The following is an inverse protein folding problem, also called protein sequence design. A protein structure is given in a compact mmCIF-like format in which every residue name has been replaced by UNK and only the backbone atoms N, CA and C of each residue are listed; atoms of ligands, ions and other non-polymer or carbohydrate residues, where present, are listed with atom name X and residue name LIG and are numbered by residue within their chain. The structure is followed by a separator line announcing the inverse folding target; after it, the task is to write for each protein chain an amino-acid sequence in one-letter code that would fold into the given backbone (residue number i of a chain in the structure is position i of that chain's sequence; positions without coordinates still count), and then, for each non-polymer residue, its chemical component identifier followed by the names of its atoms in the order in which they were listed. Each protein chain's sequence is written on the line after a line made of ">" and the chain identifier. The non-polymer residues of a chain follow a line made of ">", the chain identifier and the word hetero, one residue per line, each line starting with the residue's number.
data_IF_460433300151
#
_entry.id   IF_460433300151
#
_cell.length_a   1.000
_cell.length_b   1.000
_cell.length_c   1.000
_cell.angle_alpha   90.00
_cell.angle_beta   90.00
_cell.angle_gamma   90.00
#
_symmetry.space_group_name_H-M   'P 1'
#
loop_
_entity.id
_entity.type
_entity.pdbx_description
1 polymer ?
#
# COMPACT_ATOMS: atom_id res chain seq x y z
N UNK A 1 -21.91 11.06 14.48
CA UNK A 1 -21.90 9.53 15.24
C UNK A 1 -22.95 8.46 14.16
N UNK A 2 -21.95 7.14 13.24
CA UNK A 2 -23.04 6.77 12.55
C UNK A 2 -23.71 5.60 13.21
N UNK A 3 -24.92 5.24 13.10
CA UNK A 3 -25.92 4.45 13.18
C UNK A 3 -25.22 3.22 12.83
N UNK A 4 -25.85 2.28 13.80
CA UNK A 4 -25.24 0.76 14.45
C UNK A 4 -25.50 0.52 12.73
N UNK A 5 -26.79 0.36 12.14
CA UNK A 5 -27.31 0.19 11.00
C UNK A 5 -26.38 0.72 9.37
N UNK A 6 -25.50 1.83 9.97
CA UNK A 6 -24.86 2.68 9.05
C UNK A 6 -23.64 1.34 8.92
N UNK A 7 -22.83 1.26 10.08
CA UNK A 7 -21.21 0.42 10.32
C UNK A 7 -21.67 -0.78 10.36
N UNK A 8 -22.91 -1.63 9.96
CA UNK A 8 -22.91 -2.89 9.24
C UNK A 8 -22.70 -3.13 8.09
N UNK A 9 -23.61 -2.11 7.44
CA UNK A 9 -23.37 -2.21 5.95
C UNK A 9 -21.79 -1.53 5.34
N UNK A 10 -21.32 -0.75 5.67
CA UNK A 10 -20.04 -0.12 5.47
C UNK A 10 -19.18 -1.10 5.97
N UNK A 11 -19.17 -1.94 6.91
CA UNK A 11 -17.72 -3.36 7.15
C UNK A 11 -18.21 -4.28 6.18
N UNK A 12 -19.29 -4.46 5.83
CA UNK A 12 -19.52 -5.77 4.53
C UNK A 12 -19.16 -5.09 2.94
N UNK A 13 -18.93 -3.70 2.75
CA UNK A 13 -18.73 -3.96 1.44
C UNK A 13 -17.36 -3.74 0.83
N UNK A 14 -17.21 -4.03 -0.25
CA UNK A 14 -16.30 -4.68 -1.02
C UNK A 14 -15.15 -3.40 -1.31
N UNK A 15 -14.11 -3.55 -0.86
CA UNK A 15 -13.45 -2.85 -0.98
C UNK A 15 -12.85 -1.93 -2.79
N UNK A 16 -12.65 -0.84 -2.89
CA UNK A 16 -12.74 -0.21 -4.40
C UNK A 16 -11.56 -0.84 -5.14
N UNK A 17 -10.64 -1.64 -4.74
CA UNK A 17 -9.84 -2.50 -5.78
C UNK A 17 -10.44 -3.90 -5.43
N UNK A 18 -10.60 -4.55 -6.52
CA UNK A 18 -11.29 -5.69 -6.29
C UNK A 18 -11.17 -6.31 -7.45
N UNK A 19 -10.99 -7.82 -7.28
CA UNK A 19 -10.35 -8.61 -8.09
C UNK A 19 -11.07 -8.68 -9.39
N UNK A 20 -12.28 -8.09 -9.31
CA UNK A 20 -12.64 -8.11 -10.81
C UNK A 20 -12.74 -6.36 -11.39
N UNK A 21 -11.86 -5.39 -10.33
CA UNK A 21 -12.15 -4.17 -11.30
C UNK A 21 -10.14 -4.52 -12.18
N UNK A 22 -9.99 -3.41 -12.63
CA UNK A 22 -9.13 -3.28 -13.69
C UNK A 22 -8.13 -3.12 -12.80
N UNK A 23 -7.72 -2.31 -11.94
CA UNK A 23 -6.83 -2.07 -10.74
C UNK A 23 -6.56 -3.34 -10.04
N UNK A 24 -7.48 -4.18 -9.49
CA UNK A 24 -7.38 -5.53 -9.01
C UNK A 24 -6.66 -6.34 -10.01
N UNK A 25 -7.02 -6.62 -11.34
CA UNK A 25 -6.42 -7.47 -12.56
C UNK A 25 -5.40 -7.34 -13.13
N UNK A 26 -5.14 -5.87 -13.03
CA UNK A 26 -3.59 -5.48 -12.76
C UNK A 26 -2.32 -5.75 -11.88
N UNK A 27 -3.07 -5.78 -9.99
CA UNK A 27 -2.04 -6.32 -9.31
C UNK A 27 -2.20 -7.43 -9.43
N UNK A 28 -2.79 -8.44 -9.66
CA UNK A 28 -3.35 -10.10 -9.69
C UNK A 28 -2.23 -10.22 -10.89
N UNK A 29 -2.19 -9.96 -12.08
CA UNK A 29 -1.40 -9.87 -13.45
C UNK A 29 0.06 -9.69 -12.77
N UNK A 30 0.44 -8.24 -12.36
CA UNK A 30 1.83 -7.48 -12.03
C UNK A 30 2.76 -8.97 -11.06
N UNK A 31 1.35 -9.38 -9.90
CA UNK A 31 2.47 -10.30 -9.26
C UNK A 31 2.62 -12.03 -9.58
N UNK A 32 1.38 -12.20 -10.62
CA UNK A 32 1.70 -13.87 -10.84
C UNK A 32 2.39 -13.32 -12.51
N UNK A 33 3.31 -12.50 -12.54
CA UNK A 33 4.30 -12.74 -13.85
C UNK A 33 5.60 -12.18 -13.35
N UNK A 34 5.84 -11.60 -12.44
CA UNK A 34 7.04 -11.90 -11.72
C UNK A 34 7.74 -12.32 -10.78
N UNK A 35 7.79 -13.72 -11.07
CA UNK A 35 8.47 -14.62 -10.03
C UNK A 35 9.37 -14.55 -9.41
N UNK A 36 10.52 -13.46 -9.45
CA UNK A 36 11.19 -12.72 -8.67
C UNK A 36 10.98 -11.95 -6.86
N UNK A 37 9.58 -11.67 -6.91
CA UNK A 37 9.32 -10.97 -6.03
C UNK A 37 9.56 -11.51 -4.74
N UNK A 38 9.59 -10.88 -3.75
CA UNK A 38 10.20 -12.07 -2.83
C UNK A 38 9.26 -11.40 -0.93
N UNK A 39 9.21 -10.15 -1.33
CA UNK A 39 9.02 -9.41 -0.34
C UNK A 39 7.61 -8.17 -0.97
N UNK A 40 6.25 -8.46 -0.63
CA UNK A 40 4.89 -7.59 -1.10
C UNK A 40 4.50 -7.14 0.06
N UNK A 41 3.89 -5.59 0.29
CA UNK A 41 3.54 -4.83 1.25
C UNK A 41 2.16 -4.24 0.59
N UNK A 42 1.27 -4.46 1.28
CA UNK A 42 -0.03 -3.78 1.21
C UNK A 42 -0.70 -3.21 2.68
N UNK A 43 -0.25 -1.86 2.17
CA UNK A 43 -0.67 -0.71 3.38
C UNK A 43 -2.11 0.25 3.08
N UNK A 44 -2.91 -0.22 4.22
CA UNK A 44 -4.41 -0.16 4.09
C UNK A 44 -4.95 -1.50 4.35
N UNK A 45 -5.05 -2.04 4.82
CA UNK A 45 -6.36 -3.42 4.60
C UNK A 45 -7.33 -3.15 4.52
N UNK A 46 -7.93 -2.68 5.11
CA UNK A 46 -9.04 -2.34 5.72
C UNK A 46 -9.87 -3.70 5.89
N UNK A 47 -10.87 -4.11 5.25
CA UNK A 47 -11.84 -5.33 5.71
C UNK A 47 -11.39 -6.36 4.50
N UNK A 48 -10.28 -6.09 4.05
CA UNK A 48 -10.06 -7.59 3.36
C UNK A 48 -10.16 -7.78 1.78
N UNK A 49 -11.54 -6.91 1.55
CA UNK A 49 -12.04 -7.49 0.62
C UNK A 49 -12.06 -6.35 -0.38
N UNK A 50 -10.57 -6.17 -0.70
CA UNK A 50 -9.64 -5.03 -1.63
C UNK A 50 -9.19 -5.58 -2.29
N UNK A 51 -8.03 -4.69 -1.67
CA UNK A 51 -6.36 -4.95 -2.37
C UNK A 51 -5.86 -5.99 -1.95
N UNK A 52 -6.09 -6.49 -0.72
CA UNK A 52 -5.40 -7.74 0.32
C UNK A 52 -5.94 -9.10 -0.54
N UNK A 53 -7.33 -8.94 -0.90
CA UNK A 53 -7.98 -10.16 -1.49
C UNK A 53 -7.37 -10.61 -3.16
N UNK A 54 -7.00 -9.32 -3.68
CA UNK A 54 -6.26 -9.34 -4.67
C UNK A 54 -4.84 -10.14 -4.45
N UNK A 55 -4.12 -9.76 -4.09
CA UNK A 55 -2.42 -10.12 -3.36
C UNK A 55 -2.55 -11.64 -3.57
N UNK A 56 -3.94 -11.95 -2.56
CA UNK A 56 -3.69 -13.17 -1.58
C UNK A 56 -3.98 -14.28 -3.04
N UNK A 57 -5.12 -13.80 -4.03
CA UNK A 57 -5.44 -14.44 -5.27
C UNK A 57 -4.28 -14.81 -5.92
N UNK A 58 -3.50 -14.19 -6.34
CA UNK A 58 -1.96 -14.10 -6.78
C UNK A 58 -1.16 -14.63 -6.25
N UNK A 59 -1.31 -14.59 -4.84
CA UNK A 59 0.07 -15.46 -4.35
C UNK A 59 -0.80 -16.71 -3.99
N UNK A 60 -2.05 -17.66 -4.59
CA UNK A 60 -2.34 -18.87 -4.07
C UNK A 60 -1.43 -19.66 -4.27
N UNK A 61 -0.82 -20.69 -3.65
CA UNK A 61 -0.29 -22.05 -3.72
C UNK A 61 1.67 -21.27 -3.72
N UNK A 62 1.93 -20.03 -3.28
CA UNK A 62 2.88 -19.31 -3.90
C UNK A 62 3.81 -19.63 -2.19
N UNK A 63 4.88 -20.43 -2.11
CA UNK A 63 5.71 -20.56 -0.59
C UNK A 63 6.64 -19.48 -0.76
N UNK A 64 7.36 -18.20 -1.70
CA UNK A 64 8.83 -18.05 -1.82
C UNK A 64 8.80 -16.50 -1.76
N UNK A 65 6.91 -15.77 -1.48
CA UNK A 65 6.78 -14.67 -2.13
C UNK A 65 6.52 -14.61 0.04
N UNK A 66 6.94 -13.43 0.95
CA UNK A 66 6.37 -13.42 1.88
C UNK A 66 5.46 -12.02 1.69
N UNK A 67 4.24 -11.56 2.42
CA UNK A 67 2.95 -11.09 1.96
C UNK A 67 2.50 -10.14 3.18
N UNK A 68 2.72 -9.06 3.47
CA UNK A 68 2.59 -8.59 4.23
C UNK A 68 1.17 -7.14 4.25
N UNK A 69 0.24 -7.61 4.98
CA UNK A 69 -0.64 -6.62 4.83
C UNK A 69 -0.89 -5.95 6.58
N UNK A 70 -1.04 -4.45 6.36
CA UNK A 70 -0.88 -3.62 7.63
C UNK A 70 -2.19 -3.16 7.69
N UNK A 71 -2.82 -2.46 9.07
CA UNK A 71 -3.99 -1.82 8.84
C UNK A 71 -3.74 -1.55 10.68
N UNK A 72 -3.78 -0.15 10.97
CA UNK A 72 -4.05 0.69 12.01
C UNK A 72 -5.32 0.41 12.57
N UNK A 73 -5.99 0.25 12.29
CA UNK A 73 -7.65 0.30 13.01
C UNK A 73 -7.54 -1.09 13.30
N UNK A 74 -7.74 -1.65 14.52
CA UNK A 74 -7.88 -3.29 14.99
C UNK A 74 -9.36 -4.08 14.87
N UNK A 75 -10.85 -3.25 14.60
CA UNK A 75 -11.66 -3.89 14.09
C UNK A 75 -11.80 -4.22 12.82
N UNK A 76 -11.26 -3.57 12.28
CA UNK A 76 -10.61 -3.43 10.77
C UNK A 76 -10.17 -4.39 9.93
N UNK A 77 -8.79 -4.78 11.30
CA UNK A 77 -7.99 -5.80 10.60
C UNK A 77 -8.60 -7.47 11.81
N UNK A 78 -9.26 -7.55 12.56
CA UNK A 78 -9.74 -8.34 12.93
C UNK A 78 -11.29 -9.03 11.66
N UNK A 79 -11.63 -7.70 11.52
CA UNK A 79 -12.75 -8.15 10.45
C UNK A 79 -12.06 -8.78 8.97
N UNK A 80 -10.96 -8.38 8.39
CA UNK A 80 -10.16 -8.98 7.49
C UNK A 80 -9.45 -10.10 7.64
N UNK A 81 -8.93 -10.29 8.50
CA UNK A 81 -8.68 -11.94 9.19
C UNK A 81 -10.06 -12.89 8.94
N UNK A 82 -11.00 -12.54 9.31
CA UNK A 82 -12.68 -13.39 8.93
C UNK A 82 -12.87 -13.53 7.79
N UNK A 83 -12.54 -12.41 6.93
CA UNK A 83 -13.04 -12.15 5.74
C UNK A 83 -12.03 -13.15 4.57
N UNK A 84 -10.58 -12.96 5.21
CA UNK A 84 -9.73 -13.14 4.20
C UNK A 84 -9.00 -15.13 4.43
N UNK A 85 -9.88 -15.56 5.52
CA UNK A 85 -9.17 -16.87 6.29
C UNK A 85 -9.43 -18.01 5.31
N UNK A 86 -10.10 -18.44 3.95
CA UNK A 86 -10.39 -18.91 2.77
C UNK A 86 -8.58 -18.92 2.11
N UNK A 87 -8.55 -17.14 2.05
CA UNK A 87 -7.28 -17.26 1.29
C UNK A 87 -5.80 -17.49 1.95
N UNK A 88 -6.14 -17.36 3.15
CA UNK A 88 -4.89 -17.33 4.12
C UNK A 88 -4.84 -18.67 4.07
N UNK A 89 -5.81 -19.57 4.59
CA UNK A 89 -5.10 -21.01 4.42
C UNK A 89 -4.67 -21.40 3.40
N UNK A 90 -4.37 -20.87 2.07
CA UNK A 90 -3.79 -21.09 0.62
C UNK A 90 -3.01 -20.28 0.69
N UNK A 91 -2.45 -19.48 1.51
CA UNK A 91 -0.96 -18.72 1.21
C UNK A 91 -0.11 -18.60 2.66
N UNK A 92 0.36 -19.71 3.00
CA UNK A 92 1.02 -19.71 4.44
C UNK A 92 2.12 -18.58 4.57
N UNK A 93 2.87 -18.17 3.46
CA UNK A 93 3.57 -16.38 3.49
C UNK A 93 2.78 -15.82 4.20
N UNK A 94 1.61 -15.61 4.16
CA UNK A 94 1.04 -14.31 4.04
C UNK A 94 0.51 -14.00 5.60
N UNK A 95 0.63 -12.58 6.12
CA UNK A 95 0.47 -12.05 7.42
C UNK A 95 -0.46 -10.76 7.39
N UNK A 96 -1.58 -11.08 8.34
CA UNK A 96 -2.18 -9.71 8.23
C UNK A 96 -1.91 -8.77 9.82
N UNK A 97 -1.49 -7.73 9.69
CA UNK A 97 -0.71 -7.13 10.84
C UNK A 97 -1.97 -6.20 11.30
N UNK A 98 -2.98 -6.22 12.02
CA UNK A 98 -2.68 -4.87 13.12
C UNK A 98 -1.45 -3.85 13.52
N UNK A 99 -1.59 -2.57 13.17
CA UNK A 99 -0.30 -2.34 13.73
C UNK A 99 0.05 -0.85 12.15
N UNK A 100 1.39 -0.18 12.80
CA UNK A 100 1.54 0.99 12.06
C UNK A 100 2.94 0.82 11.62
N UNK A 101 3.41 1.91 10.55
CA UNK A 101 5.16 1.60 10.32
C UNK A 101 5.66 3.13 10.44
N UNK A 102 4.63 4.16 11.07
CA UNK A 102 4.75 5.73 11.57
C UNK A 102 4.17 5.72 12.61
N UNK A 103 4.71 6.42 13.31
CA UNK A 103 3.98 7.14 14.74
C UNK A 103 3.71 8.24 14.92
N UNK A 104 2.90 9.01 15.81
CA UNK A 104 2.13 9.98 15.95
C UNK A 104 3.20 11.52 15.39
N UNK A 105 4.45 11.47 15.86
CA UNK A 105 5.38 12.32 15.22
C UNK A 105 5.71 12.07 14.31
N UNK A 106 5.48 11.53 13.15
CA UNK A 106 5.99 11.33 12.21
C UNK A 106 4.53 12.19 11.14
N UNK A 107 3.43 12.04 11.70
CA UNK A 107 2.44 12.81 10.96
C UNK A 107 2.61 14.31 11.75
N UNK A 108 3.28 14.73 12.87
CA UNK A 108 3.07 16.24 12.99
C UNK A 108 3.70 17.08 11.95
N UNK A 109 2.53 18.22 12.19
CA UNK A 109 2.62 19.55 10.89
C UNK A 109 1.98 18.76 9.32
N UNK A 110 1.33 17.71 9.49
CA UNK A 110 0.40 17.36 8.56
C UNK A 110 -0.36 18.44 7.65
N UNK A 111 -0.91 19.35 8.17
CA UNK A 111 -1.49 20.61 7.89
C UNK A 111 -0.29 21.75 6.84
N UNK A 112 0.94 21.73 7.28
CA UNK A 112 1.88 22.02 6.22
C UNK A 112 2.64 22.00 4.93
N UNK A 113 1.98 20.09 5.12
CA UNK A 113 2.07 18.71 3.76
C UNK A 113 1.18 19.34 2.90
N UNK A 114 -0.41 19.38 4.01
CA UNK A 114 -1.41 19.73 3.09
C UNK A 114 -2.62 20.46 4.21
N UNK A 115 -2.02 21.90 3.25
CA UNK A 115 -3.15 23.02 3.54
C UNK A 115 -5.11 22.98 3.44
N UNK A 116 -5.11 22.14 2.54
CA UNK A 116 -6.95 21.73 2.87
C UNK A 116 -7.17 21.36 3.97
N UNK A 117 -6.51 20.49 5.00
CA UNK A 117 -6.68 19.89 6.06
C UNK A 117 -6.73 21.68 7.26
N UNK A 118 -6.66 22.51 6.97
CA UNK A 118 -6.74 23.84 8.01
C UNK A 118 -8.10 24.66 7.49
N UNK A 119 -8.35 23.63 6.18
CA UNK A 119 -9.85 24.50 5.41
C UNK A 119 -11.30 23.82 5.87
N UNK A 120 -10.84 22.45 5.95
CA UNK A 120 -12.40 21.45 5.67
C UNK A 120 -12.39 21.04 7.53
N UNK A 121 -13.36 21.02 7.82
CA UNK A 121 -13.69 20.48 8.39
C UNK A 121 -13.62 18.91 8.95
N UNK A 122 -14.24 18.04 8.15
CA UNK A 122 -14.53 16.84 7.50
C UNK A 122 -12.69 16.28 7.21
N UNK A 123 -12.02 16.92 6.32
CA UNK A 123 -10.98 16.42 6.51
C UNK A 123 -9.56 16.37 8.18
N UNK A 124 -9.82 17.44 8.69
CA UNK A 124 -9.49 17.49 9.87
C UNK A 124 -9.74 16.23 10.80
N UNK A 125 -11.10 16.14 10.61
CA UNK A 125 -11.60 14.59 10.97
C UNK A 125 -11.25 13.32 10.91
N UNK A 126 -11.39 12.79 9.55
CA UNK A 126 -10.65 11.90 9.31
C UNK A 126 -9.00 11.79 9.50
N UNK A 127 -8.31 12.46 9.44
CA UNK A 127 -6.76 12.78 10.07
C UNK A 127 -6.81 12.67 11.41
N UNK A 128 -8.07 12.96 12.22
CA UNK A 128 -7.95 12.59 13.77
C UNK A 128 -7.99 11.47 14.45
N UNK A 129 -8.90 10.68 13.04
CA UNK A 129 -9.30 9.16 13.73
C UNK A 129 -8.22 8.84 12.75
N UNK A 130 -7.51 8.92 11.72
CA UNK A 130 -6.06 8.17 11.41
C UNK A 130 -5.29 8.26 12.50
N UNK A 131 -4.83 9.29 13.25
CA UNK A 131 -3.64 9.49 14.17
C UNK A 131 -4.18 8.72 15.47
N UNK A 132 -5.08 8.84 15.72
CA UNK A 132 -5.90 7.62 16.62
C UNK A 132 -5.65 6.64 16.66
N UNK A 133 -5.63 6.16 15.26
CA UNK A 133 -5.57 4.42 15.12
C UNK A 133 -3.80 4.29 14.98
N UNK A 134 -3.10 5.16 14.64
CA UNK A 134 -1.90 5.42 14.80
C UNK A 134 -1.27 5.35 16.45
N UNK A 135 -2.07 5.66 16.93
CA UNK A 135 -1.47 5.96 18.47
C UNK A 135 -1.83 4.61 19.04
N UNK A 136 -2.99 3.77 19.34
CA UNK A 136 -3.61 2.84 19.50
C UNK A 136 -2.39 1.65 19.21
N UNK A 137 -2.46 1.49 17.77
CA UNK A 137 -1.83 0.65 17.01
C UNK A 137 -0.31 0.70 16.95
N UNK A 138 0.41 -0.69 17.81
CA UNK A 138 1.68 -1.33 17.76
C UNK A 138 2.66 -0.91 16.54
N UNK A 139 3.44 -0.47 17.14
CA UNK A 139 4.31 -0.09 16.14
C UNK A 139 5.30 -1.44 15.78
N UNK A 140 5.31 -1.66 14.28
CA UNK A 140 5.89 -2.72 13.33
C UNK A 140 7.00 -2.07 12.62
N UNK A 141 7.34 -1.42 12.59
CA UNK A 141 8.32 -1.41 11.63
C UNK A 141 9.62 -2.10 11.81
N UNK A 142 9.86 -2.41 12.61
CA UNK A 142 10.90 -3.14 13.06
C UNK A 142 10.71 -4.72 12.45
N UNK A 143 9.61 -5.14 12.29
CA UNK A 143 9.42 -6.50 11.45
C UNK A 143 9.37 -6.08 10.27
N UNK A 144 9.25 -4.77 9.55
CA UNK A 144 9.03 -4.67 7.82
C UNK A 144 10.38 -5.11 6.95
N UNK A 145 10.60 -5.48 6.15
CA UNK A 145 11.70 -6.60 5.87
C UNK A 145 12.72 -5.23 5.02
N UNK A 146 13.50 -5.46 4.99
CA UNK A 146 14.98 -4.60 4.57
C UNK A 146 14.93 -4.48 2.87
N UNK A 147 14.34 -5.22 1.93
CA UNK A 147 14.52 -4.89 0.52
C UNK A 147 12.46 -5.45 0.34
N UNK A 148 11.87 -4.40 -0.26
CA UNK A 148 10.18 -4.42 -0.31
C UNK A 148 10.41 -4.69 -2.16
N UNK A 149 10.22 -5.50 -2.45
CA UNK A 149 10.10 -6.00 -4.25
C UNK A 149 8.73 -5.18 -4.45
N UNK A 150 7.51 -5.20 -4.04
CA UNK A 150 6.75 -4.14 -4.23
C UNK A 150 5.55 -3.90 -3.30
N UNK A 151 5.04 -2.91 -3.42
CA UNK A 151 4.01 -1.85 -2.28
C UNK A 151 3.13 -1.26 -2.45
N UNK A 152 1.99 -1.30 -1.87
CA UNK A 152 0.67 -0.72 -2.52
C UNK A 152 0.40 0.36 -0.95
N UNK A 153 0.30 1.70 -1.42
CA UNK A 153 0.07 2.40 -0.69
C UNK A 153 -1.03 2.80 -0.81
N UNK A 154 -2.18 2.33 -0.05
CA UNK A 154 -3.67 2.56 0.05
C UNK A 154 -4.38 3.25 1.85
N UNK A 155 -3.30 3.75 2.29
CA UNK A 155 -3.58 3.74 4.04
C UNK A 155 -4.55 5.10 3.82
N UNK A 156 -4.30 6.12 4.89
CA UNK A 156 -5.44 7.22 5.22
C UNK A 156 -4.72 8.12 4.71
N UNK A 157 -6.07 9.02 4.34
CA UNK A 157 -6.00 10.07 3.37
C UNK A 157 -4.52 11.14 3.47
N UNK A 158 -4.15 11.60 4.64
CA UNK A 158 -3.02 12.26 5.05
C UNK A 158 -2.11 11.49 5.92
N UNK A 159 -2.26 10.25 6.13
CA UNK A 159 -0.72 9.87 6.47
C UNK A 159 0.01 8.47 5.72
N UNK A 160 -0.68 8.29 4.67
CA UNK A 160 -0.45 7.60 3.62
C UNK A 160 1.19 8.14 2.74
N UNK A 161 1.39 9.41 3.16
CA UNK A 161 2.73 10.39 2.51
C UNK A 161 3.79 9.90 3.47
N UNK A 162 3.52 9.75 4.93
CA UNK A 162 4.47 9.78 5.82
C UNK A 162 4.94 7.99 6.21
N UNK A 163 4.18 6.93 5.72
CA UNK A 163 4.62 5.76 5.15
C UNK A 163 4.92 5.62 4.03
N UNK A 164 5.07 5.97 3.05
CA UNK A 164 5.80 6.29 1.83
C UNK A 164 7.21 6.85 2.44
N UNK A 165 7.35 8.06 2.76
CA UNK A 165 8.97 8.56 3.17
C UNK A 165 9.04 7.25 4.44
N UNK A 166 8.99 7.02 5.32
CA UNK A 166 9.13 6.01 6.13
C UNK A 166 9.76 4.59 5.14
N UNK A 167 9.26 4.17 4.14
CA UNK A 167 10.09 2.87 3.87
C UNK A 167 10.32 2.82 2.20
N UNK A 168 10.42 3.88 1.20
CA UNK A 168 10.33 4.28 0.11
C UNK A 168 11.71 4.01 -0.33
N UNK A 169 12.83 4.14 1.09
CA UNK A 169 14.57 3.69 0.29
C UNK A 169 14.48 2.23 0.82
N UNK A 170 13.27 1.46 0.63
CA UNK A 170 13.55 -0.04 1.05
C UNK A 170 13.20 -0.41 -0.21
N UNK A 171 12.13 -0.06 -1.35
CA UNK A 171 11.38 -0.18 -2.27
C UNK A 171 11.99 -0.77 -3.39
N UNK A 172 11.90 -1.74 -4.23
CA UNK A 172 13.06 -1.90 -5.21
C UNK A 172 12.36 -2.15 -6.63
N UNK A 173 11.48 -2.86 -7.09
CA UNK A 173 10.57 -3.22 -7.84
C UNK A 173 9.42 -2.31 -8.54
N UNK A 174 8.21 -2.49 -8.02
CA UNK A 174 7.37 -1.97 -7.59
C UNK A 174 6.52 -1.24 -6.97
N UNK A 175 6.33 0.06 -7.39
CA UNK A 175 4.92 1.28 -5.90
C UNK A 175 3.76 1.18 -6.75
N UNK A 176 2.78 0.43 -6.27
CA UNK A 176 1.66 1.00 -6.64
C UNK A 176 0.93 2.15 -5.23
N UNK A 177 0.07 3.12 -6.20
CA UNK A 177 -1.01 3.97 -5.72
C UNK A 177 -1.91 4.10 -5.41
N UNK A 178 -2.72 4.11 -4.72
CA UNK A 178 -4.20 4.45 -4.88
C UNK A 178 -4.64 6.06 -4.85
N UNK A 179 -5.62 6.44 -5.50
CA UNK A 179 -6.06 7.97 -5.07
C UNK A 179 -4.98 8.82 -5.81
N UNK A 180 -4.55 8.69 -6.69
CA UNK A 180 -3.41 9.16 -6.93
C UNK A 180 -4.13 10.68 -7.41
N UNK A 181 -4.99 11.26 -7.54
CA UNK A 181 -5.45 12.48 -8.07
C UNK A 181 -6.30 12.93 -6.73
N UNK A 182 -6.11 12.66 -5.44
CA UNK A 182 -6.59 13.36 -4.13
C UNK A 182 -5.09 13.53 -3.41
N UNK A 183 -5.41 14.25 -2.32
CA UNK A 183 -4.61 14.26 -1.47
C UNK A 183 -3.69 13.14 -0.78
N UNK A 184 -4.39 11.71 -0.79
CA UNK A 184 -3.74 10.58 -0.09
C UNK A 184 -2.35 10.16 -1.19
N UNK A 185 -2.27 10.09 -2.38
CA UNK A 185 -1.36 9.64 -3.28
C UNK A 185 -0.75 10.76 -3.95
N UNK A 186 -0.92 12.11 -4.55
CA UNK A 186 -0.92 13.01 -5.10
C UNK A 186 0.51 13.35 -5.40
N UNK A 187 1.12 13.68 -3.70
CA UNK A 187 2.34 14.00 -3.61
C UNK A 187 3.68 13.11 -3.62
N UNK A 188 2.99 12.06 -3.61
CA UNK A 188 3.85 10.47 -3.62
C UNK A 188 3.97 10.72 -5.42
N UNK A 189 2.68 10.46 -6.07
CA UNK A 189 3.37 10.51 -7.71
C UNK A 189 4.34 11.59 -7.76
N UNK A 190 3.61 12.48 -7.93
CA UNK A 190 4.54 14.21 -8.27
C UNK A 190 6.41 13.43 -7.94
N UNK A 191 6.50 13.13 -6.72
CA UNK A 191 7.57 12.67 -6.24
C UNK A 191 8.61 11.58 -7.48
N UNK A 192 7.65 10.63 -7.40
CA UNK A 192 8.29 9.20 -8.07
C UNK A 192 8.23 9.82 -9.89
N UNK A 193 7.17 10.83 -10.25
CA UNK A 193 7.52 11.03 -11.47
C UNK A 193 8.76 11.79 -12.16
N UNK A 194 9.19 12.62 -10.91
CA UNK A 194 10.75 13.31 -11.40
C UNK A 194 11.69 12.46 -10.81
N UNK A 195 11.55 11.72 -10.38
CA UNK A 195 12.61 10.39 -9.71
C UNK A 195 13.33 9.62 -11.03
N UNK A 196 14.19 9.93 -11.82
CA UNK A 196 14.74 8.76 -12.58
C UNK A 196 15.24 7.88 -12.33
N UNK A 197 14.93 7.17 -11.34
CA UNK A 197 14.81 5.06 -10.61
C UNK A 197 13.91 4.82 -11.16
N UNK A 198 12.52 5.63 -11.13
CA UNK A 198 11.08 4.98 -11.50
C UNK A 198 10.31 5.70 -12.44
N UNK A 199 9.77 4.84 -12.82
CA UNK A 199 8.98 4.52 -14.74
C UNK A 199 7.24 4.65 -14.05
N UNK A 200 6.52 5.29 -14.46
CA UNK A 200 4.81 5.05 -14.36
C UNK A 200 4.94 4.39 -15.49
N UNK A 201 4.72 2.60 -15.27
CA UNK A 201 3.87 2.12 -16.06
C UNK A 201 2.46 1.50 -16.49
N UNK A 202 1.91 1.89 -15.53
CA UNK A 202 0.55 2.01 -15.93
C UNK A 202 -0.25 3.23 -14.80
N UNK A 203 -1.01 3.97 -15.68
CA UNK A 203 -2.04 4.78 -14.53
C UNK A 203 -3.87 4.36 -14.77
N UNK A 204 -4.45 4.50 -14.18
CA UNK A 204 -5.87 3.93 -14.19
C UNK A 204 -7.06 4.99 -13.83
N UNK A 205 -7.59 5.61 -14.77
CA UNK A 205 -8.00 7.03 -14.23
C UNK A 205 -9.49 6.63 -13.67
N UNK A 206 -9.98 5.55 -13.13
CA UNK A 206 -11.17 4.86 -12.37
C UNK A 206 -11.06 5.94 -11.21
N UNK A 207 -12.08 6.80 -10.36
CA UNK A 207 -12.00 6.79 -9.29
C UNK A 207 -11.80 8.01 -9.19
N UNK A 208 -10.21 8.15 -8.38
CA UNK A 208 -9.29 8.86 -7.79
C UNK A 208 -8.20 9.14 -8.43
N UNK A 209 -8.01 8.16 -9.60
CA UNK A 209 -6.87 7.61 -10.40
C UNK A 209 -5.95 6.53 -9.46
N UNK A 210 -5.23 5.69 -10.18
CA UNK A 210 -4.04 4.37 -9.39
C UNK A 210 -3.05 4.51 -10.19
N UNK A 211 -1.94 4.66 -9.69
CA UNK A 211 -0.56 4.30 -10.49
C UNK A 211 0.29 3.25 -10.31
N UNK A 212 0.55 2.59 -10.97
CA UNK A 212 1.67 1.36 -10.86
C UNK A 212 3.34 2.10 -11.44
N UNK A 213 4.07 2.19 -10.81
CA UNK A 213 5.59 2.14 -11.00
C UNK A 213 6.29 1.06 -11.02
N UNK A 214 7.64 1.37 -11.70
CA UNK A 214 8.52 0.42 -12.10
C UNK A 214 9.84 0.52 -11.63
N UNK A 215 10.84 0.37 -10.60
CA UNK A 215 11.94 0.52 -10.89
C UNK A 215 12.77 0.58 -11.69
N UNK A 216 13.87 0.92 -11.81
CA UNK A 216 15.03 1.13 -13.33
C UNK A 216 16.03 -0.05 -12.85
N UNK A 217 16.07 -0.67 -11.22
CA UNK A 217 17.23 -1.39 -11.23
C UNK A 217 17.37 -2.66 -12.03
N UNK A 218 17.46 -2.66 -13.43
CA UNK A 218 17.53 -4.00 -14.18
C UNK A 218 18.22 -3.60 -15.80
N UNK A 219 18.39 -2.37 -15.45
CA UNK A 219 19.37 -1.40 -16.95
C UNK A 219 20.56 -1.07 -16.71
N UNK A 220 21.13 -1.48 -15.46
CA UNK A 220 22.46 -1.50 -15.27
C UNK A 220 22.79 -2.88 -15.45
N UNK A 221 23.32 -3.32 -16.36
CA UNK A 221 24.58 -4.39 -17.01
C UNK A 221 24.95 -4.07 -18.60
N UNK A 222 24.92 -2.65 -18.69
CA UNK A 222 25.84 -2.78 -19.86
C UNK A 222 26.87 -3.53 -19.41
N UNK A 223 27.25 -4.47 -20.46
CA UNK A 223 28.59 -5.35 -20.47
C UNK A 223 29.88 -4.26 -19.83
N UNK A 224 30.47 -4.90 -19.22
CA UNK A 224 31.95 -4.75 -18.52
C UNK A 224 32.58 -4.68 -20.07
N UNK A 225 33.21 -3.37 -20.28
CA UNK A 225 34.01 -3.48 -21.39
C UNK A 225 34.84 -3.75 -21.12
N UNK A 226 35.39 -4.99 -21.93
CA UNK A 226 36.75 -5.67 -21.32
C UNK A 226 37.95 -4.49 -22.36
N UNK A 227 38.42 -3.75 -21.14
CA UNK A 227 39.81 -2.70 -21.58
C UNK A 227 40.79 -3.70 -21.55
N UNK A 228 41.35 -4.95 -22.08
CA UNK A 228 43.02 -5.64 -21.88
C UNK A 228 43.56 -4.19 -23.28
N UNK A 229 44.09 -3.69 -22.81
CA UNK A 229 45.23 -2.99 -23.74
C UNK A 229 46.68 -3.64 -24.42
N UNK A 230 46.44 -3.25 -25.71
CA UNK A 230 47.60 -4.08 -26.37
C UNK A 230 48.77 -4.51 -26.03
#
# INVERSE_FOLDING_TARGET
>A
MWCEKDKKDFLSVPGQITPERPVGQLLIKTVKEDSSLRNIIDIGTWNGLGSTQCFLKALEGNTSTEFISIESNMEKNLLAKKNLEPYLLKSPNAHLYWGTIIDKNDVNGAESVFPELAQNSEFKRWHAIDVANIEQAPYIFKYMPEEIDFVLFDGGEFTTYYEFLKIFHRCKKYIALDDVDCSKCKKIREILMVNPNWKEVAYIPERNGFSLFRGNQGLQNPASLDSSPP
#
